data_IF_463069429107
#
_entry.id   IF_463069429107
#
_cell.length_a   1.000
_cell.length_b   1.000
_cell.length_c   1.000
_cell.angle_alpha   90.00
_cell.angle_beta   90.00
_cell.angle_gamma   90.00
#
_symmetry.space_group_name_H-M   'P 1'
#
loop_
_entity.id
_entity.type
_entity.pdbx_description
1 polymer ?
#
# COMPACT_ATOMS: atom_id res chain seq x y z
N UNK A 1 -31.86 -8.44 -72.38
CA UNK A 1 -30.84 -7.86 -72.32
C UNK A 1 -31.22 -7.01 -70.86
N UNK A 2 -30.49 -7.94 -69.73
CA UNK A 2 -30.71 -7.32 -68.33
C UNK A 2 -29.10 -7.44 -67.32
N UNK A 3 -28.65 -6.22 -67.41
CA UNK A 3 -27.50 -6.11 -67.02
C UNK A 3 -27.61 -5.79 -65.23
N UNK A 4 -27.33 -7.12 -64.74
CA UNK A 4 -27.09 -7.25 -62.94
C UNK A 4 -26.03 -6.49 -62.46
N UNK A 5 -26.51 -5.44 -61.94
CA UNK A 5 -25.11 -4.85 -61.30
C UNK A 5 -25.29 -5.89 -59.86
N UNK A 6 -24.00 -5.95 -59.58
CA UNK A 6 -23.21 -6.64 -58.44
C UNK A 6 -23.36 -5.69 -57.44
N UNK A 7 -24.23 -5.00 -56.77
CA UNK A 7 -23.51 -4.45 -55.58
C UNK A 7 -23.08 -5.44 -54.21
N UNK A 8 -21.14 -5.11 -54.71
CA UNK A 8 -20.44 -5.56 -53.42
C UNK A 8 -21.02 -4.71 -51.99
N UNK A 9 -21.36 -5.06 -50.92
CA UNK A 9 -21.53 -4.41 -49.62
C UNK A 9 -20.23 -5.31 -49.10
N UNK A 10 -19.03 -3.95 -48.51
CA UNK A 10 -18.06 -4.04 -47.83
C UNK A 10 -18.77 -3.97 -46.56
N UNK A 11 -18.79 -5.52 -45.92
CA UNK A 11 -18.51 -4.86 -44.38
C UNK A 11 -17.73 -4.71 -43.52
N UNK A 12 -17.25 -3.26 -43.51
CA UNK A 12 -16.77 -2.98 -42.54
C UNK A 12 -17.04 -3.28 -41.09
N UNK A 13 -16.29 -4.60 -41.00
CA UNK A 13 -16.52 -4.81 -39.40
C UNK A 13 -15.05 -4.01 -38.12
N UNK A 14 -15.82 -2.86 -37.54
CA UNK A 14 -15.03 -2.09 -37.22
C UNK A 14 -14.82 -2.99 -35.98
N UNK A 15 -13.87 -3.92 -35.85
CA UNK A 15 -13.75 -4.19 -34.28
C UNK A 15 -13.32 -2.96 -33.38
N UNK A 16 -14.30 -2.41 -32.93
CA UNK A 16 -14.21 -1.81 -31.33
C UNK A 16 -13.66 -2.89 -30.83
N UNK A 17 -12.37 -2.79 -30.39
CA UNK A 17 -11.27 -3.02 -29.00
C UNK A 17 -11.71 -2.44 -27.89
N UNK A 18 -13.03 -2.66 -27.50
CA UNK A 18 -13.58 -2.17 -25.88
C UNK A 18 -11.82 -2.51 -25.15
N UNK A 19 -11.54 -1.77 -25.44
CA UNK A 19 -10.42 -1.47 -23.99
C UNK A 19 -11.19 -1.74 -22.67
N UNK A 20 -12.10 -2.62 -22.16
CA UNK A 20 -12.34 -3.22 -20.75
C UNK A 20 -11.44 -2.53 -19.99
N UNK A 21 -11.25 -1.84 -19.20
CA UNK A 21 -10.31 -1.18 -18.48
C UNK A 21 -10.15 -2.34 -17.41
N UNK A 22 -9.30 -2.83 -17.45
CA UNK A 22 -9.25 -3.73 -16.12
C UNK A 22 -9.28 -3.12 -14.37
N UNK A 23 -10.75 -3.98 -13.60
CA UNK A 23 -10.78 -2.86 -12.87
C UNK A 23 -9.25 -2.95 -11.72
N UNK A 24 -9.07 -1.62 -11.03
CA UNK A 24 -7.91 -1.33 -10.45
C UNK A 24 -8.29 -3.03 -9.40
N UNK A 25 -7.14 -3.36 -8.74
CA UNK A 25 -6.35 -4.82 -7.90
C UNK A 25 -7.17 -3.96 -6.28
N UNK A 26 -8.05 -4.43 -5.93
CA UNK A 26 -8.15 -3.76 -4.66
C UNK A 26 -7.27 -4.15 -3.17
N UNK A 27 -6.35 -4.91 -3.75
CA UNK A 27 -5.21 -5.09 -2.92
C UNK A 27 -4.07 -4.47 -2.81
N UNK A 28 -3.73 -3.70 -4.71
CA UNK A 28 -2.32 -3.03 -4.93
C UNK A 28 -2.81 -0.78 -4.71
N UNK A 29 -2.10 -0.91 -3.88
CA UNK A 29 -1.56 0.38 -3.30
C UNK A 29 -0.08 0.91 -3.81
N UNK A 30 -0.15 2.43 -2.80
CA UNK A 30 1.12 2.68 -2.97
C UNK A 30 1.51 3.87 -2.04
N UNK A 31 2.80 4.24 -1.81
CA UNK A 31 2.84 5.33 -0.76
C UNK A 31 2.94 6.60 -1.60
N UNK A 32 2.23 7.38 -0.69
CA UNK A 32 2.58 9.10 -1.41
C UNK A 32 3.29 9.82 -0.64
N UNK A 33 3.97 9.55 -0.72
CA UNK A 33 5.48 10.13 -0.33
C UNK A 33 5.53 11.39 -0.23
N UNK A 34 6.76 12.45 0.52
CA UNK A 34 6.45 13.34 0.15
C UNK A 34 7.07 14.02 -0.98
N UNK A 35 6.59 14.89 -1.74
CA UNK A 35 6.42 15.85 -3.02
C UNK A 35 5.53 15.42 -3.65
N UNK A 36 4.56 14.03 -3.24
CA UNK A 36 3.25 13.38 -4.36
C UNK A 36 2.41 14.60 -4.59
N UNK A 37 1.49 14.64 -5.27
CA UNK A 37 0.63 15.72 -6.07
C UNK A 37 -0.40 14.69 -6.00
N UNK A 38 -1.66 15.49 -6.27
CA UNK A 38 -2.85 15.21 -6.49
C UNK A 38 -2.90 14.39 -8.29
N UNK A 39 -2.24 14.77 -9.18
CA UNK A 39 -2.01 14.28 -10.47
C UNK A 39 -1.55 13.00 -10.31
N UNK A 40 -0.51 12.28 -9.92
CA UNK A 40 -0.31 11.08 -8.92
C UNK A 40 -1.43 10.25 -8.94
N UNK A 41 -2.36 10.63 -7.98
CA UNK A 41 -3.93 9.41 -8.38
C UNK A 41 -4.34 9.58 -9.21
N UNK A 42 -4.22 10.20 -9.86
CA UNK A 42 -5.02 10.24 -11.22
C UNK A 42 -4.80 9.59 -12.43
N UNK A 43 -2.90 9.28 -12.36
CA UNK A 43 -1.93 8.44 -13.32
C UNK A 43 -2.10 7.10 -12.52
N UNK A 44 -2.11 6.93 -11.61
CA UNK A 44 -2.34 5.57 -10.81
C UNK A 44 -3.11 4.97 -10.77
N UNK A 45 -4.54 5.63 -10.86
CA UNK A 45 -5.60 5.16 -10.55
C UNK A 45 -6.49 3.63 -11.65
N UNK A 46 -5.75 4.13 -12.79
CA UNK A 46 -6.26 2.85 -13.25
C UNK A 46 -5.36 1.45 -13.05
N UNK A 47 -4.51 1.66 -12.23
CA UNK A 47 -3.60 -0.05 -11.41
C UNK A 47 -3.78 -0.43 -9.84
N UNK A 48 -4.47 0.93 -9.24
CA UNK A 48 -4.36 0.82 -7.77
C UNK A 48 -6.10 1.93 -7.32
N UNK A 49 -6.06 0.83 -6.04
CA UNK A 49 -7.30 1.15 -5.14
C UNK A 49 -7.08 2.18 -4.47
N UNK A 50 -5.78 2.11 -3.36
CA UNK A 50 -5.64 2.25 -2.19
C UNK A 50 -3.88 3.03 -2.01
N UNK A 51 -4.00 4.19 -0.84
CA UNK A 51 -2.88 4.95 -0.92
C UNK A 51 -2.93 5.08 0.88
N UNK A 52 -1.41 5.64 0.81
CA UNK A 52 -1.41 5.94 2.92
C UNK A 52 -0.14 6.98 2.35
N UNK A 53 0.29 7.88 3.52
CA UNK A 53 1.13 8.92 3.40
C UNK A 53 2.19 9.27 4.75
N UNK A 54 2.13 8.34 6.01
CA UNK A 54 2.56 8.52 7.00
C UNK A 54 1.52 9.69 7.25
N UNK A 55 0.20 9.86 7.75
CA UNK A 55 -0.40 10.90 8.25
C UNK A 55 -1.78 10.24 8.02
N UNK A 56 -2.36 10.87 9.46
CA UNK A 56 -3.92 10.90 9.59
C UNK A 56 -4.90 11.21 8.55
N UNK A 57 -4.38 12.31 7.55
CA UNK A 57 -4.98 13.07 6.33
C UNK A 57 -4.29 12.64 5.14
N UNK A 58 -4.91 12.76 4.04
CA UNK A 58 -4.49 12.58 2.94
C UNK A 58 -3.87 14.07 2.12
N UNK A 59 -2.28 13.32 1.63
CA UNK A 59 -1.83 14.99 0.83
C UNK A 59 -2.11 15.27 -0.12
N UNK A 60 -3.14 14.70 -0.99
CA UNK A 60 -3.97 15.10 -1.65
C UNK A 60 -5.22 15.94 -1.62
N UNK A 61 -5.87 16.23 -0.60
CA UNK A 61 -7.19 16.49 -0.14
C UNK A 61 -6.64 17.57 0.80
N UNK A 62 -6.14 18.93 0.24
CA UNK A 62 -6.41 20.05 1.20
C UNK A 62 -7.70 20.38 1.88
N UNK A 63 -7.51 20.34 3.00
CA UNK A 63 -9.01 20.93 3.52
C UNK A 63 -9.91 19.72 3.85
N UNK A 64 -11.16 20.27 4.26
CA UNK A 64 -12.51 19.10 4.88
C UNK A 64 -12.76 18.46 3.77
N UNK A 65 -12.58 18.25 2.14
CA UNK A 65 -13.18 17.46 1.30
C UNK A 65 -12.10 16.87 0.10
N UNK A 66 -12.77 15.87 0.11
CA UNK A 66 -11.59 14.94 -0.57
C UNK A 66 -12.29 14.37 -1.78
N UNK A 67 -12.96 15.24 -3.10
CA UNK A 67 -13.87 14.61 -4.35
C UNK A 67 -13.14 14.38 -5.55
N UNK A 68 -11.99 14.32 -5.40
CA UNK A 68 -11.12 14.10 -7.11
C UNK A 68 -10.35 12.91 -6.80
N UNK A 69 -10.28 12.23 -5.63
CA UNK A 69 -9.48 10.83 -5.96
C UNK A 69 -10.27 9.69 -5.56
N UNK A 70 -9.62 8.99 -6.55
CA UNK A 70 -10.41 7.52 -6.72
C UNK A 70 -10.45 6.42 -5.99
N UNK A 71 -8.92 6.75 -5.14
CA UNK A 71 -8.42 5.53 -4.57
C UNK A 71 -8.77 6.11 -2.94
N UNK A 72 -8.75 5.18 -2.36
CA UNK A 72 -9.44 4.95 -0.48
C UNK A 72 -7.90 5.50 -0.06
N UNK A 73 -8.30 6.51 0.79
CA UNK A 73 -6.86 7.06 1.52
C UNK A 73 -7.00 5.89 3.04
N UNK A 74 -6.05 5.54 3.26
CA UNK A 74 -5.56 4.77 4.65
C UNK A 74 -4.74 5.44 5.54
N UNK A 75 -5.59 5.88 6.56
CA UNK A 75 -4.74 6.84 7.61
C UNK A 75 -3.55 6.14 8.25
N UNK A 76 -2.35 6.77 8.43
CA UNK A 76 -1.62 5.83 9.15
C UNK A 76 -0.80 7.18 10.34
N UNK A 77 -0.61 6.99 11.61
CA UNK A 77 0.23 7.48 12.37
C UNK A 77 1.43 7.31 12.15
N UNK A 78 2.48 8.00 12.11
CA UNK A 78 3.67 7.73 11.53
C UNK A 78 4.74 6.95 13.36
N UNK A 79 4.04 7.67 14.60
CA UNK A 79 4.61 7.25 15.29
C UNK A 79 3.29 7.47 16.48
N UNK A 80 4.12 7.19 18.13
CA UNK A 80 3.39 7.44 18.87
C UNK A 80 2.66 8.94 19.11
N UNK A 81 3.05 10.01 18.91
CA UNK A 81 3.06 11.29 18.90
C UNK A 81 1.62 11.71 17.84
N UNK A 82 2.11 11.05 16.45
CA UNK A 82 1.21 11.60 15.72
C UNK A 82 -0.50 11.01 15.51
N UNK A 83 -0.45 9.97 16.49
CA UNK A 83 -1.71 9.19 17.10
C UNK A 83 -2.92 10.47 17.43
N UNK A 84 -2.27 11.49 17.70
CA UNK A 84 -3.48 12.37 18.28
C UNK A 84 -3.63 13.40 17.40
N UNK A 85 -3.26 13.38 16.00
CA UNK A 85 -3.38 14.33 14.91
C UNK A 85 -4.49 13.97 14.28
N UNK A 86 -5.77 15.34 13.95
CA UNK A 86 -6.98 15.35 13.89
C UNK A 86 -7.07 14.02 12.56
N UNK A 87 -7.86 13.52 12.61
CA UNK A 87 -8.51 12.39 11.09
C UNK A 87 -9.47 13.60 10.77
N UNK A 88 -8.94 13.47 9.39
CA UNK A 88 -9.93 14.15 8.61
C UNK A 88 -11.33 13.85 8.30
N UNK A 89 -12.23 14.78 7.75
CA UNK A 89 -13.77 14.43 8.00
C UNK A 89 -13.49 13.20 6.74
N UNK A 90 -13.03 13.28 5.41
CA UNK A 90 -13.36 12.53 4.85
C UNK A 90 -12.91 11.55 4.86
N UNK A 91 -12.39 11.13 5.36
CA UNK A 91 -11.37 9.65 5.43
C UNK A 91 -12.95 8.70 6.61
N UNK A 92 -13.27 7.60 5.70
CA UNK A 92 -14.08 6.62 5.70
C UNK A 92 -13.54 5.48 7.10
N UNK A 93 -13.93 5.96 8.06
CA UNK A 93 -13.66 5.35 9.23
C UNK A 93 -14.57 3.83 9.01
N UNK A 94 -14.96 3.03 8.03
CA UNK A 94 -15.33 1.73 8.21
C UNK A 94 -13.77 1.21 7.45
N UNK A 95 -12.81 1.72 7.04
CA UNK A 95 -11.96 1.64 6.45
C UNK A 95 -10.66 0.89 7.15
N UNK A 96 -9.40 0.44 6.95
CA UNK A 96 -8.40 0.04 7.47
C UNK A 96 -7.41 1.14 7.82
N UNK A 97 -7.27 1.43 9.43
CA UNK A 97 -6.39 2.36 10.12
C UNK A 97 -4.86 1.67 10.45
N UNK A 98 -3.78 1.92 9.52
CA UNK A 98 -2.53 1.10 9.57
C UNK A 98 -2.07 1.56 10.99
N UNK A 99 -1.21 0.70 11.64
CA UNK A 99 -0.61 1.19 12.45
C UNK A 99 0.81 2.11 12.14
N UNK A 100 1.53 2.10 13.75
CA UNK A 100 2.27 2.92 13.53
C UNK A 100 3.82 2.28 12.28
N UNK A 101 3.92 3.10 12.12
CA UNK A 101 5.27 2.93 11.18
C UNK A 101 7.17 2.44 12.05
N UNK A 102 7.33 1.42 11.23
CA UNK A 102 8.61 0.11 11.72
C UNK A 102 8.98 0.50 13.15
N UNK A 103 8.42 0.42 13.95
CA UNK A 103 8.64 0.74 15.91
C UNK A 103 9.65 -0.38 16.23
N UNK A 104 9.56 -1.17 15.41
CA UNK A 104 10.97 -2.07 15.55
C UNK A 104 12.26 -1.47 15.37
N UNK A 105 12.91 -0.28 14.29
CA UNK A 105 13.67 0.38 13.83
C UNK A 105 14.33 1.24 14.38
N UNK A 106 15.75 1.50 14.70
CA UNK A 106 16.40 2.97 15.64
C UNK A 106 16.13 3.90 15.06
N UNK A 107 15.94 3.69 13.94
CA UNK A 107 15.78 5.01 12.86
C UNK A 107 14.81 5.28 12.72
N UNK A 108 13.16 4.90 13.23
CA UNK A 108 12.15 5.08 12.40
C UNK A 108 11.15 5.81 13.97
N UNK A 109 10.55 5.27 13.83
CA UNK A 109 9.45 5.02 14.93
C UNK A 109 10.27 4.43 16.63
N UNK A 110 10.89 3.93 16.44
CA UNK A 110 11.71 3.42 17.86
C UNK A 110 11.01 2.81 18.89
N UNK A 111 10.23 2.12 18.80
CA UNK A 111 9.47 2.21 20.64
C UNK A 111 9.49 1.08 20.50
N UNK A 112 9.60 0.30 22.09
CA UNK A 112 9.17 -1.20 22.54
C UNK A 112 7.84 -1.28 22.32
N UNK A 113 7.88 -2.72 22.40
CA UNK A 113 6.63 -3.48 22.26
C UNK A 113 5.29 -2.66 23.32
N UNK A 114 6.19 -2.91 24.30
CA UNK A 114 4.80 -2.33 25.57
C UNK A 114 4.66 -1.06 25.67
N UNK A 115 5.45 -0.20 24.80
CA UNK A 115 5.18 1.23 25.10
C UNK A 115 4.18 1.35 23.26
N UNK A 116 3.98 0.34 22.36
CA UNK A 116 2.73 0.62 21.55
C UNK A 116 1.72 0.03 21.39
N UNK A 117 1.83 -1.14 22.31
CA UNK A 117 1.35 -1.88 22.89
C UNK A 117 -0.06 -0.95 24.22
N UNK A 118 0.64 0.14 25.32
CA UNK A 118 0.15 0.77 26.04
C UNK A 118 -0.57 1.97 24.90
N UNK A 119 -0.14 2.64 24.01
CA UNK A 119 -0.92 3.80 23.64
C UNK A 119 -1.83 2.63 22.49
N UNK A 120 -1.78 1.95 22.09
CA UNK A 120 -2.49 1.27 21.11
C UNK A 120 -4.30 1.46 21.60
N UNK A 121 -4.55 1.11 23.04
CA UNK A 121 -6.36 1.91 23.65
C UNK A 121 -6.37 3.19 22.70
N UNK A 122 -6.25 3.68 23.04
CA UNK A 122 -6.26 5.58 22.71
C UNK A 122 -6.70 5.35 21.06
N UNK A 123 -5.50 4.84 20.27
CA UNK A 123 -5.63 5.13 18.63
C UNK A 123 -7.08 4.06 18.78
N UNK A 124 -7.16 2.99 18.77
CA UNK A 124 -8.24 2.10 18.76
C UNK A 124 -9.30 3.03 18.80
N UNK A 125 -9.68 3.57 19.89
CA UNK A 125 -10.72 3.96 20.73
C UNK A 125 -11.21 5.58 20.16
N UNK A 126 -10.50 6.34 18.83
CA UNK A 126 -10.26 6.83 17.42
C UNK A 126 -10.59 6.45 16.14
N UNK A 127 -10.39 5.06 16.04
CA UNK A 127 -10.97 4.37 15.08
C UNK A 127 -12.21 3.46 14.87
N UNK A 128 -13.37 3.54 15.94
CA UNK A 128 -14.73 2.90 15.58
C UNK A 128 -15.08 1.72 14.97
N UNK A 129 -15.60 0.47 15.34
CA UNK A 129 -16.41 -0.55 14.59
C UNK A 129 -17.35 0.74 13.48
N UNK A 130 -17.49 -0.41 12.54
CA UNK A 130 -16.72 -1.20 12.40
C UNK A 130 -15.52 -1.04 11.11
N UNK A 131 -14.77 -0.02 11.66
CA UNK A 131 -13.83 -0.13 10.89
C UNK A 131 -12.76 -1.26 11.78
N UNK A 132 -11.83 -1.16 10.89
CA UNK A 132 -10.42 -2.26 11.43
C UNK A 132 -9.07 -1.65 11.14
N UNK A 133 -8.26 -2.62 12.15
CA UNK A 133 -6.92 -1.64 12.19
C UNK A 133 -5.67 -2.63 12.00
N UNK A 134 -4.88 -2.33 11.22
CA UNK A 134 -3.72 -3.09 10.72
C UNK A 134 -3.13 -3.21 12.51
N UNK A 135 -2.12 -4.15 12.34
CA UNK A 135 -0.49 -4.29 13.49
C UNK A 135 0.22 -3.09 13.14
N UNK A 136 0.83 -2.62 14.30
CA UNK A 136 1.97 -1.48 13.75
C UNK A 136 2.96 -2.38 12.65
N UNK A 137 3.14 -1.68 11.50
CA UNK A 137 3.81 -1.87 10.44
C UNK A 137 5.56 -2.43 10.78
N UNK A 138 6.22 -3.11 10.51
CA UNK A 138 7.69 -3.79 11.09
C UNK A 138 8.21 -3.93 9.98
N UNK A 139 9.54 -3.34 10.23
CA UNK A 139 10.65 -3.87 9.00
C UNK A 139 10.77 -5.26 9.42
N UNK A 140 11.26 -5.40 7.74
CA UNK A 140 11.87 -7.01 8.09
C UNK A 140 13.17 -6.71 8.66
N UNK A 141 14.01 -7.90 9.52
CA UNK A 141 14.99 -7.79 10.34
C UNK A 141 15.11 -9.41 10.94
N UNK A 142 15.07 -9.90 9.94
CA UNK A 142 15.05 -11.35 10.49
C UNK A 142 14.44 -11.82 11.43
N UNK A 143 15.25 -12.95 12.77
CA UNK A 143 14.31 -13.26 13.71
C UNK A 143 13.83 -11.73 14.05
N UNK A 144 14.97 -10.73 14.71
CA UNK A 144 14.04 -9.49 15.34
C UNK A 144 12.65 -8.93 15.18
N UNK A 145 12.01 -9.20 13.66
CA UNK A 145 10.66 -8.89 13.32
C UNK A 145 9.75 -10.05 14.26
N UNK A 146 9.93 -11.14 14.08
CA UNK A 146 9.26 -12.06 15.13
C UNK A 146 9.07 -11.64 16.43
N UNK A 147 10.09 -11.60 16.84
CA UNK A 147 10.32 -11.51 18.70
C UNK A 147 9.29 -10.10 18.99
N UNK A 148 9.36 -8.84 18.10
CA UNK A 148 9.16 -7.72 18.19
C UNK A 148 7.37 -7.46 18.07
N UNK A 149 7.14 -8.35 17.54
CA UNK A 149 5.26 -8.44 17.10
C UNK A 149 5.28 -9.54 18.13
N UNK A 150 5.63 -11.23 18.45
CA UNK A 150 4.76 -11.38 19.41
C UNK A 150 4.88 -10.96 20.97
N UNK A 151 6.20 -9.90 21.41
CA UNK A 151 6.08 -9.24 22.41
C UNK A 151 4.84 -8.06 22.55
N UNK A 152 4.76 -7.94 21.12
CA UNK A 152 3.80 -6.82 21.39
C UNK A 152 2.25 -7.29 21.38
N UNK A 153 1.93 -8.98 20.59
CA UNK A 153 0.54 -9.21 20.58
C UNK A 153 0.92 -9.80 22.40
N UNK A 154 1.49 -10.07 22.83
CA UNK A 154 1.72 -10.48 24.49
C UNK A 154 1.39 -9.39 25.48
N UNK A 155 1.56 -8.00 25.39
CA UNK A 155 1.27 -7.31 25.86
C UNK A 155 -0.20 -6.50 25.58
N UNK A 156 -0.27 -6.88 24.77
CA UNK A 156 -1.81 -6.20 24.36
C UNK A 156 -2.54 -7.41 25.19
N UNK A 157 -2.24 -8.74 25.18
CA UNK A 157 -3.24 -9.77 26.12
C UNK A 157 -3.10 -9.30 27.24
N UNK A 158 -1.50 -8.83 28.08
CA UNK A 158 -1.57 -8.29 29.02
C UNK A 158 -2.26 -7.28 29.50
N UNK A 159 -2.06 -6.42 28.85
CA UNK A 159 -2.95 -4.84 29.06
C UNK A 159 -4.74 -5.31 29.28
N UNK A 160 -5.35 -5.62 27.98
CA UNK A 160 -6.69 -5.72 27.55
C UNK A 160 -7.38 -7.28 27.59
N UNK A 161 -6.42 -8.00 28.33
CA UNK A 161 -7.16 -9.23 28.79
C UNK A 161 -7.20 -10.33 27.28
N UNK A 162 -7.83 -11.41 26.69
CA UNK A 162 -7.60 -12.42 26.04
C UNK A 162 -8.19 -11.99 24.52
N UNK A 163 -8.91 -10.79 24.75
CA UNK A 163 -9.31 -10.16 22.96
C UNK A 163 -8.01 -9.09 22.56
N UNK A 164 -6.95 -9.10 23.26
CA UNK A 164 -5.68 -8.43 23.08
C UNK A 164 -5.99 -6.91 22.52
N UNK A 165 -5.26 -6.44 21.74
CA UNK A 165 -5.17 -4.85 21.05
C UNK A 165 -6.28 -4.68 20.31
N UNK A 166 -7.55 -4.20 20.84
CA UNK A 166 -8.84 -4.00 19.40
C UNK A 166 -8.53 -3.51 18.38
N UNK A 167 -9.17 -4.10 17.44
CA UNK A 167 -9.50 -3.64 15.99
C UNK A 167 -8.70 -4.54 15.25
N UNK A 168 -7.63 -4.92 15.78
CA UNK A 168 -6.63 -5.97 14.35
C UNK A 168 -6.90 -6.56 13.91
N UNK A 169 -7.16 -6.47 13.23
CA UNK A 169 -7.44 -7.56 11.88
C UNK A 169 -6.80 -8.15 11.12
N UNK A 170 -5.69 -7.39 10.60
CA UNK A 170 -4.45 -7.51 9.95
C UNK A 170 -3.00 -7.61 10.68
N UNK A 171 -2.05 -8.12 9.87
CA UNK A 171 -0.74 -7.42 10.26
C UNK A 171 0.23 -6.43 9.30
N UNK A 172 0.23 -6.10 9.88
CA UNK A 172 1.30 -5.26 8.36
C UNK A 172 2.54 -5.17 8.29
N UNK A 173 3.55 -5.66 7.48
CA UNK A 173 4.98 -5.58 7.38
C UNK A 173 5.56 -5.10 6.27
N UNK A 174 6.78 -4.61 5.67
CA UNK A 174 7.61 -4.32 5.17
C UNK A 174 8.70 -4.91 4.76
N UNK A 175 8.86 -5.20 3.22
CA UNK A 175 10.13 -5.84 3.01
C UNK A 175 10.74 -5.33 2.03
N UNK A 176 12.19 -5.05 1.64
CA UNK A 176 12.92 -4.79 0.84
C UNK A 176 14.58 -5.44 0.28
N UNK A 177 13.77 -6.80 0.09
CA UNK A 177 14.36 -8.13 -0.20
C UNK A 177 14.92 -7.94 -1.31
N UNK A 178 14.37 -7.61 -2.12
CA UNK A 178 14.05 -7.51 -3.61
C UNK A 178 14.50 -8.79 -4.56
N UNK A 179 14.11 -10.09 -3.36
CA UNK A 179 13.76 -11.85 -3.71
C UNK A 179 12.07 -11.76 -3.17
N UNK A 180 11.43 -12.04 -4.55
CA UNK A 180 9.93 -12.27 -4.79
C UNK A 180 10.10 -13.70 -4.05
N UNK A 181 10.55 -14.79 -4.12
CA UNK A 181 10.30 -15.38 -3.39
C UNK A 181 10.66 -16.03 -2.04
N UNK A 182 11.36 -15.01 -1.50
CA UNK A 182 11.99 -14.96 -0.02
C UNK A 182 10.60 -13.62 0.62
N UNK A 183 10.38 -12.86 -0.26
CA UNK A 183 9.34 -12.26 0.21
C UNK A 183 7.71 -12.73 0.38
N UNK A 184 7.55 -13.54 -0.27
CA UNK A 184 6.33 -14.65 -0.13
C UNK A 184 6.59 -15.49 0.70
N UNK A 185 7.46 -16.11 0.69
CA UNK A 185 8.17 -17.16 1.80
C UNK A 185 7.93 -16.61 3.47
N UNK A 186 8.41 -14.81 3.82
CA UNK A 186 7.66 -14.14 4.78
C UNK A 186 6.37 -14.34 5.40
N UNK A 187 5.79 -13.59 4.36
CA UNK A 187 4.16 -13.13 4.00
C UNK A 187 3.81 -14.52 5.03
N UNK A 188 4.09 -15.44 4.06
CA UNK A 188 3.45 -16.87 4.62
C UNK A 188 3.67 -17.10 5.92
N UNK A 189 4.85 -17.17 6.27
CA UNK A 189 5.17 -17.62 7.55
C UNK A 189 4.84 -16.36 9.03
N UNK A 190 4.65 -14.94 8.43
CA UNK A 190 3.33 -14.08 9.12
C UNK A 190 2.12 -14.59 9.59
N UNK A 191 1.64 -14.96 7.90
CA UNK A 191 0.39 -15.37 8.19
C UNK A 191 -0.05 -16.78 9.47
N UNK A 192 0.87 -17.29 8.84
CA UNK A 192 0.69 -18.50 9.32
C UNK A 192 1.08 -18.40 10.90
N UNK A 193 2.17 -17.65 11.60
CA UNK A 193 2.18 -17.61 12.81
C UNK A 193 0.86 -16.72 13.43
N UNK A 194 0.45 -15.89 12.99
CA UNK A 194 -0.41 -15.15 13.84
C UNK A 194 -2.22 -14.98 13.50
N UNK A 195 -2.34 -16.09 12.49
CA UNK A 195 -3.67 -15.99 11.67
C UNK A 195 -4.61 -15.25 11.47
N UNK A 196 -3.59 -13.73 10.85
CA UNK A 196 -4.18 -12.85 10.44
C UNK A 196 -3.91 -12.59 8.84
N UNK A 197 -4.76 -12.30 7.99
CA UNK A 197 -4.22 -11.36 6.74
C UNK A 197 -2.97 -10.69 6.86
N UNK A 198 -2.62 -10.46 5.72
CA UNK A 198 -0.97 -9.84 6.03
C UNK A 198 -1.30 -9.01 4.93
N UNK A 199 -0.77 -7.15 5.63
CA UNK A 199 -0.71 -6.33 4.45
C UNK A 199 0.54 -5.90 4.33
N UNK A 200 1.53 -5.91 3.11
CA UNK A 200 2.82 -5.47 2.92
C UNK A 200 2.88 -3.99 2.39
N UNK A 201 3.10 -3.70 3.31
CA UNK A 201 2.48 -1.66 3.20
C UNK A 201 3.48 -1.40 2.57
N UNK A 202 5.06 -1.84 2.70
CA UNK A 202 6.14 -1.39 1.93
C UNK A 202 7.02 -2.15 1.17
N UNK A 203 7.18 -2.24 0.14
CA UNK A 203 8.07 -3.32 -1.12
C UNK A 203 8.71 -2.29 -1.74
N UNK A 204 9.81 -2.58 -2.04
CA UNK A 204 10.88 -2.29 -3.01
C UNK A 204 12.16 -2.89 -2.63
N UNK A 205 12.87 -2.83 -3.98
CA UNK A 205 14.72 -3.59 -3.69
C UNK A 205 15.89 -2.22 -2.58
N UNK A 206 16.11 -3.39 -1.93
CA UNK A 206 16.86 -3.12 -0.90
C UNK A 206 16.52 -1.86 0.11
N UNK A 207 17.00 -1.19 0.59
CA UNK A 207 16.84 0.04 1.73
C UNK A 207 16.34 1.17 1.55
N UNK A 208 15.96 2.35 1.92
CA UNK A 208 16.13 3.78 1.22
C UNK A 208 17.72 4.37 1.32
N UNK A 209 18.57 3.54 1.79
CA UNK A 209 19.99 4.35 1.78
C UNK A 209 20.99 3.30 0.90
N UNK A 210 20.31 2.34 0.32
CA UNK A 210 20.64 1.40 -0.43
C UNK A 210 19.73 0.42 -1.89
N UNK A 211 19.08 1.70 -2.64
CA UNK A 211 18.55 1.50 -3.56
C UNK A 211 18.91 0.62 -4.48
N UNK A 212 18.56 0.15 -5.09
CA UNK A 212 18.77 -0.94 -6.19
C UNK A 212 18.37 -0.26 -7.98
N UNK A 213 19.15 -0.40 -9.10
CA UNK A 213 19.27 0.25 -10.41
C UNK A 213 17.13 -0.74 -10.49
N UNK A 214 16.96 0.84 -11.33
CA UNK A 214 15.43 0.74 -12.05
C UNK A 214 15.42 -0.77 -12.45
N UNK A 215 16.16 -1.19 -13.32
CA UNK A 215 16.06 -2.83 -13.80
C UNK A 215 16.01 -3.56 -12.50
N UNK A 216 16.72 -3.86 -11.70
CA UNK A 216 16.10 -5.10 -10.42
C UNK A 216 14.95 -4.23 -9.45
N UNK A 217 14.43 -3.13 -9.73
CA UNK A 217 13.10 -3.04 -9.31
C UNK A 217 11.76 -3.38 -10.07
N UNK A 218 12.10 -2.71 -11.53
CA UNK A 218 11.42 -3.71 -12.01
C UNK A 218 11.21 -4.99 -12.35
N UNK A 219 12.45 -5.68 -11.95
CA UNK A 219 12.36 -7.25 -12.03
C UNK A 219 11.54 -7.93 -10.73
N UNK A 220 12.00 -7.30 -9.76
CA UNK A 220 10.91 -7.74 -8.43
C UNK A 220 9.67 -7.24 -8.47
N UNK A 221 9.45 -6.36 -9.20
CA UNK A 221 7.63 -5.70 -9.67
C UNK A 221 7.36 -6.97 -10.64
N UNK A 222 7.43 -7.35 -11.46
CA UNK A 222 6.93 -8.39 -12.71
C UNK A 222 7.04 -9.65 -11.81
N UNK A 223 7.91 -9.94 -11.05
CA UNK A 223 8.02 -11.55 -10.15
C UNK A 223 7.42 -10.89 -9.09
N UNK A 224 6.98 -10.28 -8.08
CA UNK A 224 6.26 -10.47 -7.31
C UNK A 224 4.85 -10.41 -6.99
N UNK A 225 4.34 -9.18 -7.58
CA UNK A 225 2.90 -8.48 -8.24
C UNK A 225 1.76 -9.51 -8.33
N UNK A 226 2.31 -10.54 -9.71
CA UNK A 226 1.34 -11.45 -9.90
C UNK A 226 1.27 -12.98 -8.29
N UNK A 227 2.35 -12.76 -7.87
CA UNK A 227 2.24 -13.55 -6.57
C UNK A 227 1.29 -13.32 -5.40
N UNK A 228 1.85 -11.44 -5.32
CA UNK A 228 0.60 -11.07 -4.43
C UNK A 228 -0.78 -10.87 -4.89
N UNK A 229 -0.94 -10.94 -5.62
CA UNK A 229 -2.79 -10.84 -6.49
C UNK A 229 -3.11 -12.03 -6.01
N UNK A 230 -2.52 -13.25 -6.03
CA UNK A 230 -2.57 -14.44 -6.00
C UNK A 230 -2.61 -15.35 -4.96
N UNK A 231 -2.06 -14.54 -3.79
CA UNK A 231 -1.89 -15.20 -2.70
C UNK A 231 -3.43 -14.84 -1.60
N UNK A 232 -4.41 -15.61 -1.15
CA UNK A 232 -5.32 -15.39 -0.56
C UNK A 232 -5.00 -14.72 0.86
N UNK A 233 -4.14 -14.87 1.61
CA UNK A 233 -3.84 -14.34 2.72
C UNK A 233 -3.13 -13.03 2.87
N UNK A 234 -2.55 -12.53 1.75
CA UNK A 234 -2.20 -11.19 1.04
C UNK A 234 -3.76 -10.04 1.07
N UNK A 235 -3.80 -9.44 1.84
CA UNK A 235 -4.67 -8.63 1.78
C UNK A 235 -4.48 -7.55 1.31
N UNK A 236 -3.88 -6.47 1.01
CA UNK A 236 -3.48 -5.44 0.28
C UNK A 236 -1.57 -5.27 0.20
N UNK A 237 -1.25 -4.35 -0.44
CA UNK A 237 0.59 -4.50 -1.26
C UNK A 237 0.56 -3.16 -1.48
N UNK A 238 1.44 -2.55 -1.09
CA UNK A 238 1.85 -1.03 -1.61
C UNK A 238 3.28 -0.66 -2.18
N UNK A 239 3.34 -0.78 -3.36
CA UNK A 239 4.72 0.20 -3.81
C UNK A 239 5.49 1.39 -2.94
N UNK A 240 6.37 1.56 -2.02
CA UNK A 240 7.38 2.67 -2.04
C UNK A 240 8.51 3.09 -3.17
N UNK A 241 8.09 4.08 -3.97
CA UNK A 241 6.87 4.66 -3.72
C UNK A 241 6.15 5.54 -4.90
N UNK A 242 5.34 6.15 -4.75
CA UNK A 242 4.86 7.41 -6.19
C UNK A 242 5.78 8.48 -6.13
N UNK A 243 6.22 9.01 -6.08
CA UNK A 243 7.33 9.77 -5.86
C UNK A 243 8.48 9.27 -4.96
N UNK A 244 9.82 9.63 -4.94
CA UNK A 244 11.23 9.36 -4.41
C UNK A 244 11.93 10.30 -4.25
N UNK A 245 12.26 10.71 -3.59
CA UNK A 245 13.52 12.39 -3.84
C UNK A 245 14.67 11.57 -4.69
N UNK A 246 14.59 10.46 -4.58
CA UNK A 246 16.47 10.63 -5.59
C UNK A 246 15.77 10.00 -6.47
N UNK A 247 14.73 9.57 -7.01
CA UNK A 247 13.91 9.40 -8.37
C UNK A 247 14.25 7.90 -8.97
N UNK A 248 14.53 7.17 -8.09
CA UNK A 248 15.20 5.30 -8.69
C UNK A 248 13.99 4.71 -8.51
N UNK A 249 12.57 5.05 -7.48
CA UNK A 249 11.77 3.95 -7.44
C UNK A 249 10.36 4.55 -7.96
N UNK A 250 10.44 5.69 -8.02
CA UNK A 250 9.38 6.36 -8.80
C UNK A 250 8.18 5.89 -9.70
N UNK A 251 7.12 5.78 -8.95
CA UNK A 251 6.17 5.49 -10.08
C UNK A 251 5.17 6.75 -10.95
N UNK A 252 6.03 7.67 -10.18
CA UNK A 252 5.20 9.16 -11.32
C UNK A 252 6.93 10.25 -11.06
N UNK A 253 7.05 10.23 -12.21
CA UNK A 253 7.88 11.46 -12.33
C UNK A 253 7.37 12.95 -13.51
N UNK A 254 8.84 13.56 -13.60
CA UNK A 254 8.32 14.64 -14.28
C UNK A 254 9.06 14.87 -15.54
N UNK A 255 7.97 14.79 -16.61
CA UNK A 255 8.47 14.41 -18.01
C UNK A 255 8.86 15.95 -18.35
N UNK A 256 9.89 15.70 -19.88
CA UNK A 256 10.12 16.41 -20.38
C UNK A 256 9.88 17.69 -20.82
N UNK A 257 8.26 17.75 -20.61
CA UNK A 257 7.28 19.18 -20.74
C UNK A 257 7.14 19.89 -19.35
N UNK A 258 7.75 19.12 -18.31
CA UNK A 258 7.66 19.59 -16.83
C UNK A 258 6.19 18.85 -16.38
N UNK A 259 5.09 18.15 -16.99
CA UNK A 259 4.28 17.49 -16.73
C UNK A 259 4.58 16.53 -15.90
N UNK A 260 3.83 15.71 -14.80
CA UNK A 260 3.85 14.74 -14.55
C UNK A 260 3.24 13.29 -15.38
N UNK A 261 3.72 12.39 -15.40
CA UNK A 261 4.13 11.60 -15.95
C UNK A 261 3.77 9.67 -15.36
N UNK A 262 3.19 8.89 -15.92
CA UNK A 262 4.12 7.47 -15.23
C UNK A 262 5.64 7.21 -15.80
N UNK A 263 6.13 7.24 -14.60
CA UNK A 263 7.62 6.79 -15.00
C UNK A 263 7.53 4.66 -15.53
N UNK A 264 8.56 4.51 -16.33
CA UNK A 264 8.74 3.03 -16.46
C UNK A 264 8.22 1.98 -15.24
N UNK A 265 8.47 2.48 -14.18
CA UNK A 265 8.20 1.50 -12.54
C UNK A 265 6.79 1.58 -12.83
N UNK A 266 6.26 3.16 -13.15
CA UNK A 266 4.44 3.20 -12.78
C UNK A 266 3.83 2.62 -14.03
N UNK A 267 4.55 2.57 -15.54
CA UNK A 267 3.84 2.10 -16.19
C UNK A 267 3.17 0.30 -16.02
N UNK A 268 4.69 -0.36 -15.52
CA UNK A 268 4.64 -1.67 -15.16
C UNK A 268 3.90 -1.66 -14.32
N UNK A 269 3.52 -1.01 -12.74
CA UNK A 269 2.62 -1.43 -11.88
C UNK A 269 1.11 -0.92 -12.51
N UNK A 270 1.04 -0.31 -13.19
CA UNK A 270 -0.86 -0.29 -13.86
C UNK A 270 -0.66 -1.24 -14.33
N UNK A 271 -0.19 -1.65 -15.17
CA UNK A 271 -1.06 -2.28 -16.20
C UNK A 271 -0.99 -4.02 -15.40
N UNK A 272 0.37 -4.33 -14.17
CA UNK A 272 0.15 -5.90 -13.77
C UNK A 272 -1.27 -6.43 -13.14
#
# INVERSE_FOLDING_TARGET
>A
MHCALLRLLLLLACLVLGFVGATPSLKRGYVANTGSQLVDSTLLSPGTSWYYAYEMSSPYCPGDTCTSVAQQFLPQPWCLDDAQEPIAPYVNHSGILLGFNEPNFPTQCNKSPAQVAAAWGALAARWPAPGTLASPAVALNGSATYWWLDEFFEQCTALYGAGGCAGIAYVAVHDYSCDAQATMGYLAAIHQRYQLPVILSEFACGSVKHKRPMAEEAALMRALVPLLEAAPYVARYSWMSARDPDGMRNLVEVGAGGDAQLSELGQIYVAL
#
